data_IF_393542830269
#
_entry.id   IF_393542830269
#
_cell.length_a   1.000
_cell.length_b   1.000
_cell.length_c   1.000
_cell.angle_alpha   90.00
_cell.angle_beta   90.00
_cell.angle_gamma   90.00
#
_symmetry.space_group_name_H-M   'P 1'
#
loop_
_entity.id
_entity.type
_entity.pdbx_description
1 polymer ?
#
# COMPACT_ATOMS: atom_id res chain seq x y z
N UNK A 1 -13.81 -35.03 8.48
CA UNK A 1 -13.75 -34.42 9.69
C UNK A 1 -12.49 -34.92 10.08
N UNK A 2 -11.40 -34.23 9.75
CA UNK A 2 -10.31 -33.77 10.62
C UNK A 2 -9.96 -32.70 10.72
N UNK A 3 -10.40 -32.04 11.17
CA UNK A 3 -10.15 -29.92 11.95
C UNK A 3 -8.95 -30.95 13.61
N UNK A 4 -7.63 -31.23 13.03
CA UNK A 4 -7.02 -32.15 14.07
C UNK A 4 -6.29 -30.43 14.68
N UNK A 5 -5.99 -30.26 15.16
CA UNK A 5 -4.80 -29.30 16.04
C UNK A 5 -3.66 -29.55 14.45
N UNK A 6 -2.72 -28.98 14.10
CA UNK A 6 -1.54 -29.18 13.59
C UNK A 6 -0.23 -29.93 15.22
N UNK A 7 0.43 -30.68 14.80
CA UNK A 7 1.53 -31.11 15.88
C UNK A 7 1.69 -30.15 15.98
N UNK A 8 2.29 -28.70 16.27
CA UNK A 8 2.51 -27.73 16.41
C UNK A 8 1.61 -26.89 18.23
N UNK A 9 0.21 -27.22 17.60
CA UNK A 9 -0.42 -26.81 18.57
C UNK A 9 -1.41 -25.57 18.47
N UNK A 10 -2.42 -25.25 18.96
CA UNK A 10 -3.17 -24.39 18.81
C UNK A 10 -2.50 -22.76 18.85
N UNK A 11 -1.22 -22.81 19.49
CA UNK A 11 -0.47 -21.62 19.62
C UNK A 11 0.38 -21.31 18.62
N UNK A 12 0.54 -22.15 17.53
CA UNK A 12 1.17 -21.95 16.49
C UNK A 12 0.31 -21.39 15.22
N UNK A 13 -1.11 -21.72 15.33
CA UNK A 13 -1.91 -21.01 14.77
C UNK A 13 -1.92 -19.35 14.53
N UNK A 14 -2.20 -19.35 15.78
CA UNK A 14 -1.93 -17.82 16.60
C UNK A 14 -1.05 -16.63 15.97
N UNK A 15 -0.25 -17.48 16.12
CA UNK A 15 1.32 -16.83 15.48
C UNK A 15 1.58 -16.44 14.01
N UNK A 16 0.69 -17.49 13.51
CA UNK A 16 0.89 -17.42 11.71
C UNK A 16 -0.60 -16.85 11.74
N UNK A 17 -1.31 -16.54 12.42
CA UNK A 17 -2.94 -15.22 11.74
C UNK A 17 -2.68 -13.75 11.79
N UNK A 18 -3.05 -13.24 10.51
CA UNK A 18 -2.70 -11.90 10.20
C UNK A 18 -3.52 -11.41 11.16
N UNK A 19 -4.90 -11.68 11.11
CA UNK A 19 -5.73 -10.87 11.97
C UNK A 19 -5.23 -10.33 13.97
N UNK A 20 -4.55 -11.66 13.91
CA UNK A 20 -4.39 -11.10 15.07
C UNK A 20 -3.06 -10.35 15.66
N UNK A 21 -1.52 -11.01 14.56
CA UNK A 21 -0.35 -10.56 14.50
C UNK A 21 -0.16 -8.99 13.69
N UNK A 22 -0.97 -8.92 12.74
CA UNK A 22 -0.75 -7.96 12.29
C UNK A 22 -0.91 -6.30 12.28
N UNK A 23 -2.26 -6.11 13.42
CA UNK A 23 -2.36 -5.28 13.96
C UNK A 23 -1.16 -4.53 15.05
N UNK A 24 -0.22 -5.97 15.75
CA UNK A 24 0.32 -5.55 16.83
C UNK A 24 1.20 -5.66 16.21
N UNK A 25 2.07 -6.22 15.13
CA UNK A 25 3.20 -5.80 13.90
C UNK A 25 3.18 -4.10 13.80
N UNK A 26 2.31 -4.25 13.42
CA UNK A 26 2.11 -2.39 12.69
C UNK A 26 2.21 -1.67 13.50
N UNK A 27 1.52 -1.60 14.82
CA UNK A 27 1.50 -0.54 15.68
C UNK A 27 2.73 -0.47 16.63
N UNK A 28 3.49 -1.58 16.16
CA UNK A 28 5.23 -1.78 17.00
C UNK A 28 5.88 -0.99 16.22
N UNK A 29 5.66 -1.33 14.84
CA UNK A 29 6.77 -1.03 13.42
C UNK A 29 6.41 -0.10 12.49
N UNK A 30 5.34 0.32 12.66
CA UNK A 30 4.83 1.22 11.34
C UNK A 30 4.09 2.50 11.68
N UNK A 31 3.32 2.49 13.05
CA UNK A 31 2.54 3.31 13.61
C UNK A 31 3.36 4.62 14.31
N UNK A 32 4.78 4.96 14.38
CA UNK A 32 5.55 5.97 14.49
C UNK A 32 5.66 6.44 13.41
N UNK A 33 4.58 6.19 12.62
CA UNK A 33 5.08 7.30 11.20
C UNK A 33 3.27 7.17 10.52
N UNK A 34 2.89 6.07 10.16
CA UNK A 34 1.97 5.85 9.53
C UNK A 34 0.91 5.54 10.41
N UNK A 35 -0.52 6.26 9.85
CA UNK A 35 -2.18 5.62 10.70
C UNK A 35 -2.67 4.88 10.07
N UNK A 36 -3.26 3.66 10.97
CA UNK A 36 -4.27 3.24 10.45
C UNK A 36 -6.00 3.80 10.39
N UNK A 37 -6.22 4.67 9.91
CA UNK A 37 -7.13 5.21 9.97
C UNK A 37 -7.75 6.46 11.55
N UNK A 38 -9.18 6.99 11.65
CA UNK A 38 -8.33 7.70 12.26
C UNK A 38 -10.09 7.25 13.36
N UNK A 39 -10.03 7.91 14.79
CA UNK A 39 -11.29 7.59 15.51
C UNK A 39 -12.27 9.04 15.22
N UNK A 40 -13.26 8.52 15.72
CA UNK A 40 -14.93 10.03 16.32
C UNK A 40 -14.34 11.11 15.83
N UNK A 41 -13.19 11.16 16.58
CA UNK A 41 -12.33 12.85 16.93
C UNK A 41 -11.73 13.58 15.76
N UNK A 42 -11.24 12.48 14.77
CA UNK A 42 -10.13 12.78 14.44
C UNK A 42 -8.88 12.66 14.54
N UNK A 43 -9.16 11.45 15.36
CA UNK A 43 -7.43 11.38 16.27
C UNK A 43 -6.60 10.22 14.97
N UNK A 44 -5.47 9.86 15.02
CA UNK A 44 -5.05 8.94 14.11
C UNK A 44 -5.13 7.80 15.11
N UNK A 45 -4.73 6.45 14.82
CA UNK A 45 -5.24 4.98 14.75
C UNK A 45 -3.55 4.40 14.66
N UNK A 46 -3.12 3.47 15.36
CA UNK A 46 -2.17 2.87 15.66
C UNK A 46 -2.10 1.49 14.86
N UNK A 47 -3.45 1.17 14.59
CA UNK A 47 -4.21 0.19 13.88
C UNK A 47 -4.26 -1.04 15.07
N UNK A 48 -3.67 -0.94 16.13
CA UNK A 48 -4.08 -2.04 17.47
C UNK A 48 -5.17 -1.55 18.11
N UNK A 49 -5.77 -0.42 17.45
CA UNK A 49 -7.15 0.01 18.65
C UNK A 49 -6.86 1.22 19.55
N UNK A 50 -5.77 1.71 19.84
CA UNK A 50 -5.10 3.02 20.27
C UNK A 50 -5.19 3.89 19.24
N UNK A 51 -4.51 5.30 19.96
CA UNK A 51 -4.10 6.20 19.24
C UNK A 51 -2.90 6.17 19.14
N UNK A 52 -2.12 6.75 17.58
CA UNK A 52 -0.75 6.87 17.25
C UNK A 52 -0.19 7.69 18.47
N UNK A 53 1.01 7.53 19.01
CA UNK A 53 2.03 8.12 20.04
C UNK A 53 2.59 9.21 19.66
N UNK A 54 2.83 9.07 17.82
CA UNK A 54 3.78 9.88 17.31
C UNK A 54 2.62 11.01 16.75
N UNK A 55 2.97 12.05 16.55
CA UNK A 55 2.60 12.75 14.92
C UNK A 55 2.85 12.34 14.09
N UNK A 56 1.54 11.66 12.69
CA UNK A 56 1.66 10.95 11.75
C UNK A 56 2.61 11.95 10.79
N UNK A 57 3.10 11.61 10.21
CA UNK A 57 4.54 11.96 9.43
C UNK A 57 4.54 10.96 7.78
N UNK A 58 3.61 10.19 7.92
CA UNK A 58 3.53 9.38 6.42
C UNK A 58 2.17 9.36 6.29
N UNK A 59 1.48 8.83 4.80
CA UNK A 59 -0.09 8.31 4.63
C UNK A 59 -0.39 7.55 5.72
N UNK A 60 -1.50 7.76 5.84
CA UNK A 60 -2.44 6.94 6.19
C UNK A 60 -2.67 5.19 5.48
N UNK A 61 -2.29 4.21 6.07
CA UNK A 61 -2.53 3.28 5.52
C UNK A 61 -3.61 2.26 5.48
N UNK A 62 -4.92 2.70 6.33
CA UNK A 62 -6.28 2.09 6.06
C UNK A 62 -6.97 2.30 4.68
N UNK A 63 -6.98 0.96 4.27
CA UNK A 63 -7.29 0.99 2.65
C UNK A 63 -6.52 1.27 1.50
N UNK A 64 -5.29 1.03 2.31
CA UNK A 64 -3.86 1.35 0.88
C UNK A 64 -4.32 0.73 -0.33
N UNK A 65 -4.41 1.29 -1.23
CA UNK A 65 -4.54 0.41 -2.68
C UNK A 65 -5.70 0.50 -2.82
N UNK A 66 -7.14 0.65 -2.50
CA UNK A 66 -8.35 0.67 -2.70
C UNK A 66 -8.86 1.72 -3.88
N UNK A 67 -9.92 1.87 -4.28
CA UNK A 67 -10.51 2.90 -5.19
C UNK A 67 -10.71 3.93 -4.16
N UNK A 68 -11.23 3.94 -3.41
CA UNK A 68 -11.41 5.42 -1.99
C UNK A 68 -9.46 5.73 -1.57
N UNK A 69 -8.97 5.20 -1.68
CA UNK A 69 -7.76 5.27 -1.60
C UNK A 69 -6.95 6.17 -2.27
N UNK A 70 -6.75 5.83 -3.43
CA UNK A 70 -6.25 6.53 -4.71
C UNK A 70 -7.35 7.54 -5.22
N UNK A 71 -8.32 7.68 -4.85
CA UNK A 71 -9.31 8.97 -5.45
C UNK A 71 -8.60 10.30 -4.80
N UNK A 72 -8.61 9.53 -3.58
CA UNK A 72 -7.53 10.72 -2.60
C UNK A 72 -5.78 11.24 -3.15
N UNK A 73 -5.35 10.00 -2.97
CA UNK A 73 -3.91 10.07 -3.88
C UNK A 73 -4.01 11.12 -4.96
N UNK A 74 -5.40 11.21 -5.58
CA UNK A 74 -4.80 11.66 -6.86
C UNK A 74 -6.14 13.22 -6.64
N UNK A 75 -6.07 13.55 -5.72
CA UNK A 75 -6.78 14.56 -5.07
C UNK A 75 -5.57 15.95 -4.52
N UNK A 76 -5.34 17.11 -5.03
CA UNK A 76 -4.10 17.74 -4.47
C UNK A 76 -4.30 18.10 -3.07
N UNK A 77 -5.45 18.39 -2.10
CA UNK A 77 -5.78 18.88 -1.15
C UNK A 77 -5.54 17.46 -0.40
N UNK A 78 -6.15 15.98 -0.54
CA UNK A 78 -5.74 14.76 0.21
C UNK A 78 -4.58 15.22 0.18
N UNK A 79 -3.71 15.01 -1.42
CA UNK A 79 -2.29 14.24 -1.28
C UNK A 79 -1.56 15.40 -0.24
N UNK A 80 -1.75 16.56 -0.57
CA UNK A 80 -0.71 17.37 0.84
C UNK A 80 -1.23 17.64 2.21
N UNK A 81 -2.33 17.07 2.03
CA UNK A 81 -3.08 17.15 3.96
C UNK A 81 -1.96 15.95 4.80
N UNK A 82 -1.95 16.17 6.10
CA UNK A 82 -1.42 15.27 7.15
C UNK A 82 -1.66 13.90 6.88
N UNK A 83 -2.84 13.59 5.97
CA UNK A 83 -3.62 12.20 6.31
C UNK A 83 -2.88 11.63 4.42
N UNK A 84 -2.07 12.35 4.56
CA UNK A 84 -1.32 11.68 3.06
C UNK A 84 -0.06 12.56 2.91
N UNK A 85 0.57 12.99 2.10
CA UNK A 85 2.30 13.33 1.96
C UNK A 85 2.28 14.43 2.14
N UNK A 86 1.78 15.45 3.21
CA UNK A 86 1.82 16.74 3.82
C UNK A 86 3.05 16.91 4.69
N UNK A 87 2.99 15.54 5.29
CA UNK A 87 3.88 15.94 6.60
C UNK A 87 5.55 14.68 6.31
N UNK A 88 5.56 14.63 4.98
CA UNK A 88 6.84 14.44 3.89
C UNK A 88 7.39 14.91 3.12
N UNK A 89 8.57 14.76 2.39
CA UNK A 89 9.19 15.49 1.67
C UNK A 89 8.67 15.23 0.29
N UNK A 90 7.75 14.39 0.01
CA UNK A 90 6.69 14.52 -0.87
C UNK A 90 5.77 15.53 -1.30
N UNK A 91 5.28 15.81 -0.08
CA UNK A 91 4.23 17.33 -0.31
C UNK A 91 4.62 18.38 -1.53
N UNK A 92 5.47 18.53 -2.08
CA UNK A 92 5.93 19.76 -3.35
C UNK A 92 6.44 18.80 -4.14
N UNK A 93 6.11 17.57 -3.92
CA UNK A 93 6.86 16.54 -5.27
C UNK A 93 6.46 16.74 -6.59
N UNK A 94 7.19 15.86 -7.50
CA UNK A 94 6.57 16.37 -9.03
C UNK A 94 5.52 15.48 -8.89
N UNK A 95 4.74 14.74 -8.32
CA UNK A 95 3.86 14.61 -8.43
C UNK A 95 2.36 15.13 -7.93
N UNK A 96 2.62 16.10 -6.73
CA UNK A 96 1.84 17.62 -6.61
C UNK A 96 1.72 18.47 -7.27
N UNK A 97 3.00 18.92 -8.22
CA UNK A 97 3.15 19.60 -9.49
C UNK A 97 2.00 18.96 -10.44
N UNK A 98 1.96 17.73 -10.47
CA UNK A 98 1.23 17.08 -11.78
C UNK A 98 -0.35 17.35 -11.30
N UNK A 99 -0.61 17.12 -9.93
CA UNK A 99 -1.99 17.29 -9.51
C UNK A 99 -2.20 18.54 -9.18
N UNK A 100 -1.59 19.49 -9.67
CA UNK A 100 -1.50 21.01 -9.18
C UNK A 100 -2.20 21.23 -11.25
N UNK A 101 -1.16 21.73 -11.80
CA UNK A 101 -1.66 21.31 -13.36
C UNK A 101 -2.69 21.00 -14.36
N UNK A 102 -2.63 20.11 -13.78
CA UNK A 102 -3.53 18.55 -14.56
C UNK A 102 -4.91 18.91 -14.10
N UNK A 103 -5.63 19.41 -14.58
CA UNK A 103 -7.28 19.22 -14.33
C UNK A 103 -7.95 17.97 -14.68
N UNK A 104 -8.02 16.93 -13.92
CA UNK A 104 -8.42 15.45 -13.81
C UNK A 104 -9.84 15.59 -13.13
N UNK A 105 -10.72 15.49 -14.33
CA UNK A 105 -12.15 15.45 -13.33
C UNK A 105 -12.52 14.12 -12.65
N UNK A 106 -13.90 14.05 -11.88
CA UNK A 106 -14.03 13.30 -10.94
C UNK A 106 -14.78 11.89 -11.94
N UNK A 107 -14.72 12.08 -12.75
CA UNK A 107 -15.51 10.32 -13.30
C UNK A 107 -14.12 9.95 -13.99
N UNK A 108 -13.00 10.77 -14.53
CA UNK A 108 -11.86 10.13 -14.56
C UNK A 108 -10.51 9.78 -13.50
N UNK A 109 -11.02 10.50 -12.37
CA UNK A 109 -10.08 10.08 -11.06
C UNK A 109 -10.95 8.86 -10.77
N UNK A 110 -11.78 8.62 -10.88
CA UNK A 110 -13.15 7.72 -10.61
C UNK A 110 -12.62 6.06 -11.40
N UNK A 111 -12.53 6.52 -13.12
CA UNK A 111 -11.51 5.71 -14.11
C UNK A 111 -10.00 4.97 -13.52
N UNK A 112 -9.02 6.29 -13.27
CA UNK A 112 -7.84 6.14 -13.12
C UNK A 112 -8.18 5.21 -11.62
N UNK A 113 -8.60 5.45 -10.96
CA UNK A 113 -8.81 5.00 -9.36
C UNK A 113 -9.27 2.98 -9.10
N UNK A 114 -10.45 3.07 -10.30
CA UNK A 114 -10.75 1.73 -10.66
C UNK A 114 -9.36 0.67 -11.42
N UNK A 115 -8.68 1.15 -12.30
CA UNK A 115 -8.00 0.61 -13.32
C UNK A 115 -6.47 0.65 -12.22
N UNK A 116 -6.00 1.47 -11.56
CA UNK A 116 -5.09 0.91 -10.62
C UNK A 116 -5.15 0.02 -9.68
N UNK A 117 -6.36 0.56 -8.78
CA UNK A 117 -7.00 -0.41 -7.97
C UNK A 117 -6.94 -1.95 -7.56
N UNK A 118 -7.37 -2.25 -9.53
CA UNK A 118 -7.35 -3.63 -9.84
C UNK A 118 -5.94 -4.58 -9.58
N UNK A 119 -4.69 -2.90 -10.33
CA UNK A 119 -3.79 -4.36 -9.68
C UNK A 119 -3.07 -4.85 -8.48
N UNK A 120 -3.94 -3.87 -7.44
CA UNK A 120 -4.16 -4.54 -5.75
C UNK A 120 -4.75 -6.11 -5.43
N UNK A 121 -5.73 -6.33 -6.63
CA UNK A 121 -6.43 -7.63 -6.44
C UNK A 121 -6.87 -7.75 -4.46
N UNK A 122 -7.27 -7.03 -4.17
CA UNK A 122 -7.41 -6.79 -3.25
C UNK A 122 -8.97 -7.70 -3.20
N UNK A 123 -8.66 -8.75 -1.93
CA UNK A 123 -10.05 -10.02 -1.78
C UNK A 123 -11.44 -8.98 -1.56
N UNK A 124 -11.37 -8.11 -0.57
CA UNK A 124 -12.83 -7.22 -0.37
C UNK A 124 -12.96 -6.57 -1.70
N UNK A 125 -12.69 -6.06 -2.75
CA UNK A 125 -12.91 -5.46 -3.85
C UNK A 125 -13.19 -6.50 -5.16
N UNK A 126 -13.07 -7.37 -5.14
CA UNK A 126 -13.04 -8.30 -6.28
C UNK A 126 -14.14 -8.73 -6.90
N UNK A 127 -15.38 -8.65 -6.26
CA UNK A 127 -16.39 -8.35 -6.35
C UNK A 127 -17.06 -7.45 -7.79
N UNK A 128 -16.84 -6.14 -6.82
CA UNK A 128 -16.70 -4.79 -7.63
C UNK A 128 -16.00 -4.54 -8.53
N UNK A 129 -14.64 -5.23 -8.88
CA UNK A 129 -13.43 -4.83 -9.87
C UNK A 129 -14.11 -5.95 -11.50
N UNK A 130 -15.08 -7.13 -10.73
CA UNK A 130 -15.46 -8.23 -11.79
C UNK A 130 -16.71 -7.49 -12.15
N UNK A 131 -17.46 -6.92 -11.44
CA UNK A 131 -18.44 -6.32 -12.12
C UNK A 131 -18.60 -5.37 -12.77
N UNK A 132 -17.30 -4.24 -12.61
CA UNK A 132 -16.69 -3.43 -13.11
C UNK A 132 -15.65 -3.24 -14.27
N UNK A 133 -15.71 -4.47 -14.65
CA UNK A 133 -14.27 -4.86 -15.62
C UNK A 133 -14.02 -4.19 -16.71
N UNK A 134 -15.50 -2.97 -17.63
CA UNK A 134 -15.02 -2.46 -18.76
C UNK A 134 -14.77 -1.07 -17.95
N UNK A 135 -14.78 -0.53 -16.96
CA UNK A 135 -14.63 0.50 -15.98
C UNK A 135 -13.29 0.24 -15.95
N UNK A 136 -12.46 -0.50 -15.22
CA UNK A 136 -11.35 -0.97 -14.96
C UNK A 136 -10.67 -0.83 -16.10
N UNK A 137 -10.51 -1.50 -16.89
CA UNK A 137 -9.96 -1.40 -18.31
C UNK A 137 -9.81 0.20 -19.19
N UNK A 138 -11.22 1.00 -19.13
CA UNK A 138 -10.74 2.04 -19.78
C UNK A 138 -10.15 2.93 -18.54
N UNK A 139 -9.78 2.87 -17.38
CA UNK A 139 -9.74 3.07 -16.26
C UNK A 139 -7.69 3.07 -16.69
N UNK A 140 -7.21 1.70 -17.06
CA UNK A 140 -6.26 1.14 -17.41
C UNK A 140 -5.63 1.72 -18.95
N UNK A 141 -6.80 2.37 -19.60
CA UNK A 141 -6.43 3.16 -20.80
C UNK A 141 -5.50 4.26 -20.07
N UNK A 142 -6.52 5.28 -19.58
CA UNK A 142 -6.05 6.06 -19.10
C UNK A 142 -5.26 6.37 -18.54
N UNK A 143 -4.51 5.93 -18.00
CA UNK A 143 -2.83 5.92 -17.41
C UNK A 143 -1.75 5.92 -18.08
N UNK A 144 -2.80 5.58 -19.44
CA UNK A 144 -1.51 5.55 -20.48
C UNK A 144 -1.36 7.01 -21.29
N UNK A 145 -0.26 6.55 -22.13
CA UNK A 145 0.12 7.70 -22.85
C UNK A 145 -0.88 8.63 -23.53
N UNK A 146 -2.11 8.24 -24.00
CA UNK A 146 -3.25 9.03 -25.14
C UNK A 146 -4.01 9.41 -23.72
N UNK A 147 -3.85 9.07 -22.39
CA UNK A 147 -4.64 9.54 -21.54
C UNK A 147 -4.26 10.65 -20.85
N UNK A 148 -4.18 10.74 -19.45
CA UNK A 148 -2.93 11.38 -18.49
C UNK A 148 -1.49 11.57 -18.10
N UNK A 149 -0.70 10.59 -19.38
CA UNK A 149 0.68 9.89 -19.23
C UNK A 149 0.94 9.83 -17.97
N UNK A 150 -0.10 9.13 -17.22
CA UNK A 150 0.67 8.58 -16.07
C UNK A 150 2.35 7.48 -16.05
N UNK A 151 2.07 7.07 -17.21
CA UNK A 151 3.39 6.14 -17.75
C UNK A 151 4.68 7.27 -18.43
N UNK A 152 4.72 8.51 -18.53
CA UNK A 152 5.63 9.13 -18.46
C UNK A 152 6.86 9.00 -17.57
N UNK A 153 5.84 9.16 -16.16
CA UNK A 153 6.96 8.73 -14.48
C UNK A 153 6.52 7.34 -14.36
N UNK A 154 5.36 6.75 -14.08
CA UNK A 154 5.24 5.95 -13.65
C UNK A 154 5.40 4.60 -14.30
N UNK A 155 5.96 3.35 -14.01
CA UNK A 155 6.01 2.02 -14.65
C UNK A 155 4.48 1.51 -14.62
N UNK A 156 4.13 1.24 -15.45
CA UNK A 156 2.51 0.39 -15.48
C UNK A 156 2.84 -0.37 -16.81
N UNK A 157 2.72 -2.43 -16.00
CA UNK A 157 2.63 -3.18 -16.15
C UNK A 157 3.50 -3.64 -17.42
N UNK A 158 4.74 -2.60 -17.16
CA UNK A 158 6.50 -3.18 -18.15
C UNK A 158 6.49 -1.62 -19.27
N UNK A 159 5.44 -0.82 -19.15
CA UNK A 159 5.47 0.13 -20.35
C UNK A 159 5.73 1.72 -19.62
N UNK A 160 6.54 2.73 -19.71
CA UNK A 160 7.21 3.73 -18.85
C UNK A 160 7.92 3.71 -17.96
N UNK A 161 8.08 4.66 -17.16
CA UNK A 161 8.90 4.62 -16.25
C UNK A 161 9.94 5.19 -16.19
N UNK A 162 9.82 6.55 -15.95
CA UNK A 162 11.09 7.79 -16.25
C UNK A 162 11.80 7.78 -14.68
N UNK A 163 10.83 8.19 -13.81
CA UNK A 163 11.22 8.86 -12.30
C UNK A 163 10.10 8.37 -11.28
N UNK A 164 9.02 7.78 -11.47
CA UNK A 164 8.13 7.27 -10.58
C UNK A 164 8.23 6.26 -9.85
N UNK A 165 7.81 5.51 -8.73
CA UNK A 165 7.63 4.47 -8.33
C UNK A 165 7.39 3.50 -9.55
N UNK A 166 7.50 1.91 -9.65
CA UNK A 166 6.46 1.06 -10.84
C UNK A 166 5.68 0.72 -10.41
N UNK A 167 4.25 0.94 -10.75
CA UNK A 167 3.36 1.02 -10.16
C UNK A 167 2.44 -0.28 -10.98
N UNK A 168 3.43 -1.31 -11.82
CA UNK A 168 3.39 -3.05 -11.70
C UNK A 168 3.10 -3.71 -10.84
N UNK A 169 1.52 -4.34 -10.68
CA UNK A 169 1.13 -4.87 -9.58
C UNK A 169 1.01 -3.97 -8.19
N UNK A 170 0.81 -3.04 -8.60
CA UNK A 170 0.67 -1.70 -7.22
C UNK A 170 -0.02 -2.47 -6.30
N UNK A 171 0.37 -2.34 -5.04
CA UNK A 171 -0.38 -2.89 -4.20
C UNK A 171 -0.84 -4.14 -4.17
N UNK A 172 -0.20 -5.21 -4.88
CA UNK A 172 -0.51 -6.24 -4.72
C UNK A 172 0.14 -6.70 -3.23
N UNK A 173 0.13 -8.12 -3.25
CA UNK A 173 0.64 -8.56 -1.77
C UNK A 173 2.39 -8.75 -2.02
N UNK A 174 2.46 -9.07 -2.78
CA UNK A 174 4.11 -9.13 -3.05
C UNK A 174 4.67 -7.75 -3.59
N UNK A 175 3.81 -7.16 -4.07
CA UNK A 175 4.63 -5.52 -4.25
C UNK A 175 4.55 -4.73 -2.88
N UNK A 176 3.92 -5.08 -1.81
CA UNK A 176 4.15 -4.85 -0.79
C UNK A 176 5.24 -5.19 0.47
N UNK A 177 5.57 -6.51 0.01
CA UNK A 177 6.25 -7.56 0.70
C UNK A 177 7.66 -6.58 0.44
N UNK A 178 7.37 -6.26 -1.37
CA UNK A 178 8.49 -5.74 -1.65
C UNK A 178 8.93 -4.53 -1.35
N UNK A 179 8.03 -3.76 -1.20
CA UNK A 179 8.06 -2.44 -0.78
C UNK A 179 8.49 -1.92 0.11
N UNK A 180 7.92 -2.55 2.01
CA UNK A 180 8.04 -2.54 3.03
C UNK A 180 9.58 -3.40 3.15
N UNK A 181 9.93 -4.13 2.63
CA UNK A 181 10.78 -4.65 2.82
C UNK A 181 12.27 -3.95 2.19
N UNK A 182 12.31 -3.71 1.32
CA UNK A 182 13.12 -2.59 0.53
C UNK A 182 12.45 -1.25 -0.17
N UNK A 183 11.75 -0.18 0.59
CA UNK A 183 11.37 1.02 -0.24
C UNK A 183 12.54 1.86 -0.93
N UNK A 184 13.97 1.98 -0.34
CA UNK A 184 15.09 2.27 -1.09
C UNK A 184 15.17 1.59 -2.46
N UNK A 185 14.84 0.19 -3.11
CA UNK A 185 14.95 -0.02 -4.05
C UNK A 185 14.35 0.85 -5.07
N UNK A 186 15.42 0.59 -6.57
CA UNK A 186 14.81 1.96 -7.39
C UNK A 186 13.61 1.47 -8.25
N UNK A 187 12.38 0.47 -7.54
CA UNK A 187 11.97 -0.17 -8.32
C UNK A 187 10.96 0.85 -7.59
N UNK A 188 11.33 1.67 -6.15
CA UNK A 188 10.27 2.40 -5.71
C UNK A 188 10.69 3.41 -5.55
N UNK A 189 11.27 4.00 -4.20
CA UNK A 189 11.84 5.73 -4.24
C UNK A 189 13.09 5.77 -4.29
N UNK A 190 13.96 4.54 -4.64
CA UNK A 190 15.53 4.99 -4.71
C UNK A 190 16.14 5.83 -4.08
N UNK A 191 16.85 6.69 -3.77
CA UNK A 191 17.39 7.92 -3.45
C UNK A 191 16.34 8.71 -3.51
N UNK A 192 15.47 8.72 -3.68
CA UNK A 192 14.28 9.46 -3.07
C UNK A 192 13.57 9.10 -1.86
N UNK A 193 13.55 7.93 -1.21
CA UNK A 193 13.31 7.52 -0.41
C UNK A 193 13.44 8.66 0.70
N UNK A 194 12.16 8.84 1.53
CA UNK A 194 12.43 9.98 2.80
C UNK A 194 13.00 9.65 3.77
N UNK A 195 12.29 8.65 4.42
CA UNK A 195 12.89 8.25 5.81
C UNK A 195 12.29 6.82 5.72
N UNK A 196 11.73 5.64 5.09
CA UNK A 196 10.86 4.39 5.73
C UNK A 196 11.89 3.71 5.74
N UNK A 197 12.33 3.11 6.99
CA UNK A 197 13.30 1.98 6.62
C UNK A 197 13.33 0.56 6.13
N UNK A 198 13.95 0.06 5.36
CA UNK A 198 13.94 -1.64 5.00
C UNK A 198 13.75 -2.38 5.80
N UNK A 199 12.67 -3.14 6.09
CA UNK A 199 12.41 -4.23 7.27
C UNK A 199 12.60 -5.37 6.75
N UNK A 200 13.39 -5.91 6.04
CA UNK A 200 13.60 -7.28 5.25
C UNK A 200 15.14 -7.19 5.16
N UNK A 201 16.59 -7.76 4.99
CA UNK A 201 17.90 -8.09 4.71
C UNK A 201 18.34 -6.84 2.94
N UNK A 202 18.74 -6.10 2.71
CA UNK A 202 19.71 -6.07 1.71
C UNK A 202 20.49 -6.13 1.49
N UNK A 203 20.41 -6.78 0.24
CA UNK A 203 21.93 -7.28 -0.18
C UNK A 203 22.34 -5.83 -1.01
N UNK A 204 23.19 -5.50 -1.06
CA UNK A 204 24.46 -4.32 -1.44
C UNK A 204 25.35 -4.65 -2.75
N UNK A 205 25.73 -3.59 -3.44
CA UNK A 205 25.93 -4.35 -4.62
C UNK A 205 27.54 -5.06 -4.33
N UNK A 206 27.92 -4.88 -3.43
CA UNK A 206 29.63 -5.31 -2.80
C UNK A 206 29.29 -6.70 -2.43
N UNK A 207 28.03 -7.12 -2.20
CA UNK A 207 27.97 -8.47 -1.46
C UNK A 207 27.90 -8.31 -0.08
N UNK A 208 27.56 -7.38 0.18
CA UNK A 208 27.66 -7.29 1.66
C UNK A 208 25.66 -7.20 2.37
N UNK A 209 25.87 -7.56 3.32
CA UNK A 209 24.11 -7.94 3.68
C UNK A 209 24.01 -6.68 4.40
N UNK A 210 22.97 -6.00 4.44
CA UNK A 210 22.37 -4.99 6.00
C UNK A 210 20.94 -5.84 5.89
N UNK A 211 21.05 -6.09 7.69
CA UNK A 211 20.00 -6.45 8.45
C UNK A 211 19.23 -5.63 8.20
N UNK A 212 17.81 -5.88 7.86
CA UNK A 212 16.25 -5.93 8.11
C UNK A 212 15.88 -5.92 9.72
N UNK A 213 15.10 -4.72 10.12
CA UNK A 213 13.98 -4.65 11.26
C UNK A 213 13.08 -6.46 11.32
N UNK A 214 12.99 -6.83 10.53
CA UNK A 214 11.56 -8.04 11.04
C UNK A 214 12.10 -8.67 9.80
N UNK A 215 11.73 -10.06 9.96
CA UNK A 215 11.47 -11.52 9.44
C UNK A 215 10.51 -11.37 8.11
N UNK A 216 10.54 -11.97 7.47
CA UNK A 216 9.89 -12.25 6.36
C UNK A 216 8.36 -12.50 6.47
N UNK A 217 8.45 -13.43 7.54
CA UNK A 217 7.07 -14.13 8.11
C UNK A 217 6.36 -12.63 8.66
N UNK A 218 7.05 -11.87 9.54
CA UNK A 218 6.29 -10.80 10.28
C UNK A 218 5.68 -9.30 9.00
N UNK A 219 6.51 -9.30 8.27
CA UNK A 219 5.99 -8.25 7.01
C UNK A 219 5.46 -8.91 5.98
N UNK A 220 4.84 -10.37 6.05
CA UNK A 220 3.88 -11.06 5.26
C UNK A 220 2.59 -10.71 6.22
N UNK A 221 2.80 -10.71 7.73
CA UNK A 221 1.65 -11.24 8.35
C UNK A 221 1.76 -9.10 8.25
N UNK A 222 2.11 -8.68 8.12
CA UNK A 222 1.50 -7.02 8.21
C UNK A 222 0.95 -6.86 6.86
N UNK A 223 1.42 -7.11 5.85
CA UNK A 223 0.85 -7.00 4.58
C UNK A 223 -0.64 -7.75 4.40
N UNK A 224 -0.40 -9.17 4.92
CA UNK A 224 -2.19 -9.87 4.79
C UNK A 224 -2.93 -9.06 5.77
N UNK A 225 -2.95 -8.85 6.76
CA UNK A 225 -3.41 -7.65 7.21
C UNK A 225 -3.98 -6.24 6.83
N UNK A 226 -2.82 -5.41 6.17
CA UNK A 226 -3.38 -4.30 5.54
C UNK A 226 -4.53 -4.72 4.34
N UNK A 227 -4.17 -5.89 3.42
CA UNK A 227 -4.81 -6.18 2.89
C UNK A 227 -6.12 -6.59 2.74
N UNK A 228 -6.82 -7.46 4.23
CA UNK A 228 -7.18 -8.02 4.53
C UNK A 228 -7.53 -8.99 4.19
N UNK A 229 -6.89 -9.81 4.09
CA UNK A 229 -5.99 -11.52 3.43
C UNK A 229 -6.51 -12.48 4.82
N UNK A 230 -7.03 -12.12 5.35
CA UNK A 230 -7.04 -12.83 7.00
C UNK A 230 -8.47 -13.42 6.93
N UNK A 231 -9.19 -13.30 6.04
CA UNK A 231 -10.64 -13.81 5.90
C UNK A 231 -10.96 -15.31 5.15
N UNK A 232 -9.89 -15.45 4.40
CA UNK A 232 -10.34 -16.82 3.41
C UNK A 232 -9.43 -18.03 4.46
N UNK A 233 -9.82 -17.78 5.70
CA UNK A 233 -8.82 -19.29 6.29
C UNK A 233 -10.37 -20.32 6.56
N UNK A 234 -11.64 -19.70 6.28
CA UNK A 234 -12.88 -20.49 7.16
C UNK A 234 -13.83 -20.98 6.00
N UNK A 235 -13.53 -21.28 4.62
CA UNK A 235 -14.43 -21.74 3.91
C UNK A 235 -14.18 -22.84 2.78
N UNK A 236 -13.83 -23.80 3.85
CA UNK A 236 -14.00 -25.16 2.91
C UNK A 236 -14.88 -26.09 3.38
N UNK A 237 -15.98 -26.41 2.93
CA UNK A 237 -16.66 -26.55 2.50
C UNK A 237 -16.78 -28.53 2.37
#
# INVERSE_FOLDING_TARGET
SNDGIPPEGALSLLYSDPLTQGPSLFASNCASCHAYGYDENGSPLDGNGGLMQDEQSAPDLKGVGSRDWIEKLLTLEHYQSNQFFGNTKFKESSMAEFLEEEEIDNEDIALLSAGLSAEAKLSYQSDLENEDMEFVAEGFELLGEDGYSCVDCHKIRGEGGKKGPDLSDYMSRQWLIDFIGNSSHKRFYGEDNDRMPNFLDVSNEDGSIKPGKLDQKSVELIVDWLRRDYTKTKDHN
#
